data_IF_488919983160
#
_entry.id   IF_488919983160
#
_cell.length_a   1.000
_cell.length_b   1.000
_cell.length_c   1.000
_cell.angle_alpha   90.00
_cell.angle_beta   90.00
_cell.angle_gamma   90.00
#
_symmetry.space_group_name_H-M   'P 1'
#
loop_
_entity.id
_entity.type
_entity.pdbx_description
1 polymer ?
#
# COMPACT_ATOMS: atom_id res chain seq x y z
N UNK A 1 8.89 21.08 -7.70
CA UNK A 1 8.53 20.02 -8.16
C UNK A 1 9.63 18.62 -7.81
N UNK A 2 8.75 17.63 -7.37
CA UNK A 2 9.73 16.77 -7.36
C UNK A 2 10.06 15.87 -8.77
N UNK A 3 11.61 15.83 -8.43
CA UNK A 3 11.79 15.32 -10.01
C UNK A 3 12.48 13.84 -9.43
N UNK A 4 12.15 12.55 -10.43
CA UNK A 4 12.02 10.90 -10.08
C UNK A 4 13.03 11.03 -11.54
N UNK A 5 14.48 9.97 -10.05
CA UNK A 5 15.39 9.32 -10.69
C UNK A 5 15.21 8.74 -12.14
N UNK A 6 16.12 8.61 -12.89
CA UNK A 6 16.19 8.12 -14.24
C UNK A 6 16.32 6.17 -13.60
N UNK A 7 15.22 5.40 -14.40
CA UNK A 7 15.32 4.44 -14.04
C UNK A 7 16.17 3.28 -14.92
N UNK A 8 16.88 2.95 -14.89
CA UNK A 8 18.09 1.88 -15.40
C UNK A 8 17.62 0.55 -15.19
N UNK A 9 16.53 -0.35 -15.76
CA UNK A 9 16.54 -1.55 -15.88
C UNK A 9 17.68 -2.57 -15.60
N UNK A 10 18.07 -3.46 -14.88
CA UNK A 10 18.57 -4.46 -14.61
C UNK A 10 18.62 -5.70 -15.77
N UNK A 11 17.53 -6.03 -16.43
CA UNK A 11 17.36 -6.72 -17.64
C UNK A 11 15.45 -6.33 -17.96
N UNK A 12 15.32 -6.56 -19.05
CA UNK A 12 13.69 -6.11 -19.76
C UNK A 12 13.06 -7.70 -19.19
N UNK A 13 11.82 -7.20 -19.29
CA UNK A 13 10.84 -8.41 -19.23
C UNK A 13 10.11 -8.44 -18.17
N UNK A 14 8.48 -8.42 -17.95
CA UNK A 14 8.46 -8.04 -16.79
C UNK A 14 7.68 -9.34 -16.07
N UNK A 15 7.80 -9.70 -16.29
CA UNK A 15 8.05 -11.96 -15.88
C UNK A 15 9.18 -12.28 -15.16
N UNK A 16 9.92 -11.61 -16.01
CA UNK A 16 11.58 -11.56 -15.64
C UNK A 16 12.10 -10.94 -13.98
N UNK A 17 11.58 -9.59 -14.43
CA UNK A 17 11.95 -8.91 -13.38
C UNK A 17 11.00 -9.67 -11.87
N UNK A 18 9.66 -9.70 -12.06
CA UNK A 18 8.82 -10.11 -11.02
C UNK A 18 9.36 -11.19 -10.50
N UNK A 19 9.72 -12.47 -11.23
CA UNK A 19 10.04 -13.66 -10.76
C UNK A 19 11.78 -13.21 -9.67
N UNK A 20 12.63 -12.93 -10.35
CA UNK A 20 13.75 -12.05 -9.83
C UNK A 20 13.66 -11.15 -8.21
N UNK A 21 13.11 -10.68 -8.45
CA UNK A 21 12.75 -9.35 -7.20
C UNK A 21 12.26 -10.71 -5.86
N UNK A 22 11.39 -11.44 -6.56
CA UNK A 22 10.55 -11.88 -5.77
C UNK A 22 11.37 -13.34 -4.97
N UNK A 23 12.03 -13.81 -6.01
CA UNK A 23 13.44 -14.99 -5.55
C UNK A 23 14.69 -14.41 -5.21
N UNK A 24 15.20 -13.41 -5.40
CA UNK A 24 16.40 -12.63 -4.84
C UNK A 24 16.77 -12.67 -3.59
N UNK A 25 17.17 -13.31 -2.31
CA UNK A 25 17.56 -13.31 -1.02
C UNK A 25 17.75 -11.50 -0.98
N UNK A 26 17.54 -11.23 0.01
CA UNK A 26 17.76 -9.57 0.94
C UNK A 26 18.26 -9.48 1.88
N UNK A 27 19.38 -8.87 2.34
CA UNK A 27 19.61 -8.51 3.71
C UNK A 27 19.21 -7.39 4.18
N UNK A 28 18.98 -6.83 5.11
CA UNK A 28 18.57 -5.73 5.37
C UNK A 28 19.02 -4.76 6.73
N UNK A 29 20.75 -5.12 6.87
CA UNK A 29 21.44 -5.04 8.17
C UNK A 29 21.11 -3.42 8.72
N UNK A 30 20.93 -2.56 8.23
CA UNK A 30 20.21 -1.49 9.04
C UNK A 30 19.47 -1.10 9.34
N UNK A 31 18.23 -2.07 9.48
CA UNK A 31 16.75 -2.45 9.99
C UNK A 31 16.79 -3.04 11.68
N UNK A 32 16.74 -2.59 12.53
CA UNK A 32 16.96 -3.12 13.84
C UNK A 32 15.95 -4.05 13.54
N UNK A 33 15.30 -5.05 14.49
CA UNK A 33 14.37 -5.87 14.50
C UNK A 33 13.37 -5.14 15.05
N UNK A 34 12.32 -5.57 14.43
CA UNK A 34 10.37 -4.82 14.83
C UNK A 34 9.96 -5.06 16.50
N UNK A 35 9.92 -3.59 17.06
CA UNK A 35 8.65 -4.23 17.66
C UNK A 35 6.87 -4.29 17.31
N UNK A 36 6.16 -5.68 17.76
CA UNK A 36 4.81 -6.25 17.68
C UNK A 36 3.76 -4.80 17.76
N UNK A 37 3.17 -3.93 17.49
CA UNK A 37 2.14 -2.92 17.97
C UNK A 37 1.03 -3.32 16.91
N UNK A 38 -0.22 -4.01 18.13
CA UNK A 38 -1.46 -4.30 18.07
C UNK A 38 -2.59 -2.72 17.54
N UNK A 39 -3.44 -2.93 16.67
CA UNK A 39 -4.03 -1.60 16.95
C UNK A 39 -5.37 -2.48 16.67
N UNK A 40 -6.07 -1.85 17.61
CA UNK A 40 -7.66 -2.21 18.00
C UNK A 40 -8.74 -1.09 17.28
N UNK A 41 -8.80 -1.88 15.69
CA UNK A 41 -9.24 -0.72 14.59
C UNK A 41 -10.53 -1.01 14.36
N UNK A 42 -11.33 -2.25 15.20
CA UNK A 42 -12.96 -2.34 15.60
C UNK A 42 -13.04 -3.18 16.75
N UNK A 43 -14.38 -2.98 17.17
CA UNK A 43 -14.51 -3.91 18.26
C UNK A 43 -14.23 -5.30 18.11
N UNK A 44 -14.49 -5.78 17.44
CA UNK A 44 -13.88 -7.59 17.05
C UNK A 44 -12.59 -7.40 16.32
N UNK A 45 -12.08 -6.56 15.63
CA UNK A 45 -10.90 -6.49 15.21
C UNK A 45 -9.46 -5.71 15.45
N UNK A 46 -8.83 -6.16 15.63
CA UNK A 46 -7.59 -6.24 15.84
C UNK A 46 -6.73 -6.15 14.85
N UNK A 47 -5.36 -5.44 14.31
CA UNK A 47 -4.15 -5.98 13.63
C UNK A 47 -3.01 -5.79 14.04
N UNK A 48 -2.06 -6.49 13.43
CA UNK A 48 -0.78 -6.50 13.80
C UNK A 48 0.28 -5.30 13.47
N UNK A 49 1.00 -4.68 13.60
CA UNK A 49 1.98 -3.91 13.06
C UNK A 49 3.67 -4.70 13.56
N UNK A 50 4.58 -4.46 12.65
CA UNK A 50 6.08 -4.76 12.88
C UNK A 50 6.65 -3.48 12.63
N UNK A 51 6.75 -3.00 14.20
CA UNK A 51 7.14 -1.30 13.86
C UNK A 51 8.62 -1.16 14.48
N UNK A 52 9.14 -0.27 13.56
CA UNK A 52 10.55 0.20 13.95
C UNK A 52 10.52 1.50 14.61
N UNK A 53 11.20 2.14 15.75
CA UNK A 53 10.57 3.82 16.03
C UNK A 53 12.34 3.84 17.09
N UNK A 54 12.36 5.12 16.28
CA UNK A 54 13.85 5.95 16.65
C UNK A 54 13.31 6.12 17.79
N UNK A 55 14.64 5.92 19.04
CA UNK A 55 14.32 6.91 20.07
C UNK A 55 14.58 8.10 20.28
N UNK A 56 13.91 8.75 21.18
CA UNK A 56 13.66 10.22 21.24
C UNK A 56 12.54 11.24 21.18
N UNK A 57 12.65 12.30 20.20
CA UNK A 57 11.20 12.69 20.12
C UNK A 57 10.66 12.32 18.94
N UNK A 58 9.19 12.48 18.65
CA UNK A 58 7.84 11.74 17.72
C UNK A 58 9.14 12.61 16.32
N UNK A 59 9.10 11.61 15.73
CA UNK A 59 9.07 11.51 13.96
C UNK A 59 8.48 11.41 13.32
N UNK A 60 8.52 11.88 12.05
CA UNK A 60 7.14 11.28 10.66
C UNK A 60 7.20 9.25 10.71
N UNK A 61 6.69 9.12 10.66
CA UNK A 61 6.13 7.92 10.23
C UNK A 61 5.99 7.36 8.61
N UNK A 62 6.34 6.15 8.17
CA UNK A 62 5.93 5.75 7.07
C UNK A 62 4.77 4.40 7.42
N UNK A 63 3.72 3.94 7.15
CA UNK A 63 3.01 2.84 7.21
C UNK A 63 3.38 2.37 5.33
N UNK A 64 3.48 1.09 6.06
CA UNK A 64 3.15 -0.03 4.77
C UNK A 64 2.23 -0.95 4.58
N UNK A 65 2.21 -1.12 3.69
CA UNK A 65 0.54 -1.78 3.07
C UNK A 65 1.48 -2.84 2.14
N UNK A 66 0.89 -4.15 2.56
CA UNK A 66 1.46 -4.93 1.59
C UNK A 66 -0.05 -5.42 0.00
N UNK A 67 0.67 -6.25 -0.36
CA UNK A 67 -0.25 -7.22 -1.58
C UNK A 67 -0.89 -7.92 -1.18
N UNK A 68 -1.31 -8.81 -2.42
CA UNK A 68 -2.15 -9.69 -1.91
C UNK A 68 -1.64 -10.57 -1.31
N UNK A 69 -2.05 -11.21 -0.39
CA UNK A 69 -1.75 -12.45 0.59
C UNK A 69 -0.15 -12.57 1.17
N UNK A 70 0.33 -11.04 0.91
CA UNK A 70 1.36 -10.35 1.61
C UNK A 70 1.43 -10.68 3.11
N UNK A 71 2.43 -10.13 4.05
CA UNK A 71 2.45 -9.74 5.06
C UNK A 71 3.55 -8.50 5.45
N UNK A 72 3.90 -8.09 6.40
CA UNK A 72 4.91 -6.90 7.01
C UNK A 72 5.90 -7.50 6.50
N UNK A 73 6.06 -8.87 6.88
CA UNK A 73 7.73 -9.40 6.67
C UNK A 73 7.92 -10.31 5.04
N UNK A 74 6.99 -9.39 3.95
CA UNK A 74 7.64 -9.86 2.96
C UNK A 74 8.90 -8.60 2.69
N UNK A 75 9.71 -9.14 1.66
CA UNK A 75 11.44 -8.30 1.17
C UNK A 75 10.97 -7.46 0.56
N UNK A 76 10.09 -7.11 -0.14
CA UNK A 76 9.77 -5.34 -0.08
C UNK A 76 9.53 -4.42 0.99
N UNK A 77 8.45 -4.86 1.45
CA UNK A 77 8.25 -3.81 3.01
C UNK A 77 9.37 -4.16 3.84
N UNK A 78 10.38 -4.95 3.65
CA UNK A 78 11.36 -4.75 4.53
C UNK A 78 12.54 -4.15 3.87
N UNK A 79 12.42 -3.86 2.52
CA UNK A 79 13.66 -3.53 1.94
C UNK A 79 13.15 -1.79 1.71
N UNK A 80 12.05 -1.03 1.47
CA UNK A 80 11.71 0.01 1.92
C UNK A 80 11.84 0.74 3.34
N UNK A 81 11.26 -0.21 4.30
CA UNK A 81 11.71 0.11 5.76
C UNK A 81 13.64 0.08 5.91
N UNK A 82 14.09 -0.34 5.57
CA UNK A 82 15.38 -0.33 5.45
C UNK A 82 15.86 1.21 5.01
N UNK A 83 15.39 1.24 4.27
CA UNK A 83 15.82 2.62 3.43
C UNK A 83 15.18 3.70 4.22
N UNK A 84 13.75 4.23 4.18
CA UNK A 84 12.98 4.75 5.35
C UNK A 84 13.76 5.17 6.44
N UNK A 85 14.01 3.87 7.32
CA UNK A 85 14.41 3.76 8.63
C UNK A 85 15.82 4.33 8.39
N UNK A 86 16.48 4.35 7.55
CA UNK A 86 18.21 4.87 7.13
C UNK A 86 17.93 6.64 7.01
N UNK A 87 16.76 7.03 6.15
CA UNK A 87 16.16 8.31 5.85
C UNK A 87 15.94 8.91 7.41
N UNK A 88 15.77 8.19 8.74
CA UNK A 88 15.03 9.02 9.55
C UNK A 88 13.80 8.82 10.55
N UNK A 89 13.21 8.43 8.92
CA UNK A 89 11.29 7.99 9.41
C UNK A 89 11.37 6.37 10.19
N UNK A 90 10.15 7.06 11.23
CA UNK A 90 9.72 5.56 12.04
C UNK A 90 9.00 4.63 10.81
N UNK A 91 8.53 3.34 10.62
CA UNK A 91 8.06 2.67 10.19
C UNK A 91 7.54 2.05 11.10
N UNK A 92 6.09 1.66 10.52
CA UNK A 92 5.10 0.53 10.57
C UNK A 92 4.58 0.26 9.30
N UNK A 93 4.58 -1.37 9.50
CA UNK A 93 4.84 -2.60 8.30
C UNK A 93 3.30 -3.24 8.68
N UNK A 94 2.25 -2.60 8.26
CA UNK A 94 0.64 -3.40 8.87
C UNK A 94 0.38 -4.61 7.97
N UNK A 95 0.28 -5.75 8.88
CA UNK A 95 -0.39 -7.06 8.29
C UNK A 95 -2.11 -6.60 8.13
N UNK A 96 -2.25 -6.55 7.22
CA UNK A 96 -3.89 -6.63 6.50
C UNK A 96 -4.69 -7.83 7.83
N UNK A 97 -5.98 -7.27 8.11
CA UNK A 97 -6.45 -8.40 8.46
C UNK A 97 -6.40 -9.77 7.61
N UNK A 98 -6.32 -10.75 8.71
CA UNK A 98 -6.11 -12.45 8.60
C UNK A 98 -4.80 -12.14 7.83
N UNK A 99 -3.97 -11.78 7.75
CA UNK A 99 -2.12 -11.77 7.35
C UNK A 99 -1.10 -12.24 8.13
N UNK A 100 -0.51 -12.20 7.32
CA UNK A 100 1.05 -12.64 8.20
C UNK A 100 1.00 -13.35 9.84
N UNK A 101 -0.30 -14.40 9.84
CA UNK A 101 -0.54 -15.17 11.23
C UNK A 101 -1.15 -14.34 11.94
N UNK A 102 -2.33 -13.65 11.65
CA UNK A 102 -3.26 -13.02 12.40
C UNK A 102 -4.20 -13.46 12.16
N UNK A 103 -4.82 -14.29 11.72
CA UNK A 103 -6.62 -15.03 11.06
C UNK A 103 -7.12 -14.52 12.50
N UNK A 104 -6.40 -15.11 14.02
CA UNK A 104 -7.18 -15.11 14.67
C UNK A 104 -7.14 -13.83 15.64
N UNK A 105 -6.90 -12.62 15.02
CA UNK A 105 -7.41 -11.95 15.63
C UNK A 105 -8.62 -10.62 15.23
N UNK A 106 -9.14 -10.99 14.65
CA UNK A 106 -10.47 -10.31 13.77
C UNK A 106 -10.95 -11.81 13.38
N UNK A 107 -12.56 -11.27 13.48
CA UNK A 107 -13.68 -12.19 13.00
C UNK A 107 -13.77 -11.60 11.33
N UNK A 108 -13.67 -11.13 10.70
CA UNK A 108 -13.79 -10.10 9.36
C UNK A 108 -12.71 -10.18 8.67
N UNK A 109 -12.54 -10.65 7.31
CA UNK A 109 -11.90 -10.91 6.38
C UNK A 109 -11.36 -9.57 5.56
N UNK A 110 -10.05 -9.96 5.47
CA UNK A 110 -9.76 -8.34 4.64
C UNK A 110 -9.90 -8.17 3.43
N UNK A 111 -10.19 -6.98 2.56
CA UNK A 111 -10.03 -6.99 1.26
C UNK A 111 -9.93 -5.60 0.72
N UNK A 112 -9.58 -5.45 -0.60
CA UNK A 112 -8.82 -4.47 -0.99
C UNK A 112 -9.54 -2.89 -0.89
N UNK A 113 -10.82 -2.61 -0.43
CA UNK A 113 -11.13 -1.87 -0.07
C UNK A 113 -11.50 -1.26 1.22
N UNK A 114 -10.82 -1.88 2.17
CA UNK A 114 -11.22 -1.79 3.77
C UNK A 114 -9.68 -0.63 3.98
N UNK A 115 -10.56 0.37 3.75
CA UNK A 115 -9.63 1.62 4.18
C UNK A 115 -9.74 2.21 5.11
N UNK A 116 -11.00 1.96 6.33
CA UNK A 116 -10.92 1.95 7.31
C UNK A 116 -9.82 1.69 8.50
N UNK A 117 -9.53 0.44 8.94
CA UNK A 117 -8.41 -0.22 9.16
C UNK A 117 -6.74 1.32 9.06
N UNK A 118 -6.40 1.44 7.82
CA UNK A 118 -5.40 2.60 7.18
C UNK A 118 -5.80 3.72 7.93
N UNK A 119 -7.05 4.05 7.79
CA UNK A 119 -7.32 5.45 8.27
C UNK A 119 -7.15 5.49 10.39
N UNK A 120 -7.63 4.71 10.95
CA UNK A 120 -7.72 4.26 12.15
C UNK A 120 -5.79 4.32 12.60
N UNK A 121 -5.34 3.69 11.95
CA UNK A 121 -3.80 3.60 11.94
C UNK A 121 -3.02 4.87 11.74
N UNK A 122 -3.77 5.69 10.85
CA UNK A 122 -3.21 7.33 10.40
C UNK A 122 -3.69 7.82 11.76
N UNK A 123 -4.63 8.04 11.73
CA UNK A 123 -5.27 8.72 13.36
C UNK A 123 -4.67 8.51 14.34
N UNK A 124 -4.45 7.53 14.66
CA UNK A 124 -3.64 6.71 16.28
C UNK A 124 -2.41 7.42 16.36
N UNK A 125 -1.69 6.76 15.05
CA UNK A 125 -0.07 7.54 14.98
C UNK A 125 -0.62 9.44 15.27
N UNK A 126 -1.18 10.26 14.41
CA UNK A 126 -1.57 11.71 14.49
C UNK A 126 -1.83 12.09 16.01
N UNK A 127 -3.18 11.44 16.23
CA UNK A 127 -3.47 12.09 17.18
C UNK A 127 -3.09 11.59 18.61
N UNK A 128 -2.78 10.36 19.06
CA UNK A 128 -2.76 9.52 19.98
C UNK A 128 -0.83 9.61 20.53
N UNK A 129 -0.57 9.52 19.37
CA UNK A 129 1.20 9.09 19.75
C UNK A 129 1.94 10.33 19.06
N UNK A 130 1.13 11.43 18.73
CA UNK A 130 1.83 11.93 18.32
C UNK A 130 2.75 13.03 17.35
N UNK A 131 2.83 12.02 16.09
CA UNK A 131 3.84 11.60 15.40
C UNK A 131 3.76 13.07 14.52
N UNK A 132 4.71 14.41 13.89
CA UNK A 132 5.12 15.12 13.85
C UNK A 132 4.01 14.87 11.90
N UNK A 133 4.26 13.71 11.45
CA UNK A 133 3.98 13.48 10.32
C UNK A 133 3.44 11.86 9.66
N UNK A 134 2.40 11.51 8.55
CA UNK A 134 2.45 10.05 8.47
C UNK A 134 2.46 10.50 6.70
N UNK A 135 3.42 9.31 6.15
CA UNK A 135 2.98 8.67 5.20
C UNK A 135 2.76 7.70 4.90
N UNK A 136 2.13 7.04 3.36
CA UNK A 136 1.40 5.97 3.29
C UNK A 136 1.79 5.58 2.28
N UNK A 137 2.21 4.11 2.04
CA UNK A 137 3.32 3.45 0.99
C UNK A 137 2.69 2.01 0.62
N UNK A 138 2.20 1.85 -0.68
CA UNK A 138 1.24 0.55 -0.61
C UNK A 138 2.22 -0.26 -1.74
N UNK A 139 1.83 -1.54 -1.70
CA UNK A 139 2.25 -2.62 -3.27
C UNK A 139 1.00 -3.20 -3.68
N UNK A 140 0.97 -3.05 -4.96
CA UNK A 140 -0.17 -3.69 -5.44
C UNK A 140 -1.59 -3.40 -4.86
N UNK A 141 -2.05 -4.50 -4.42
CA UNK A 141 -3.46 -4.48 -3.51
C UNK A 141 -3.32 -3.42 -2.16
N UNK A 142 -1.98 -3.38 -1.60
CA UNK A 142 -1.81 -2.13 -0.77
C UNK A 142 -1.73 -0.86 -1.26
N UNK A 143 -0.82 -0.66 -2.53
CA UNK A 143 -1.06 0.62 -3.45
C UNK A 143 -2.73 0.99 -3.86
N UNK A 144 -3.53 0.25 -3.99
CA UNK A 144 -5.06 0.49 -4.17
C UNK A 144 -4.93 0.73 -2.93
N UNK A 145 -5.03 0.11 -1.88
CA UNK A 145 -5.86 0.58 -0.25
C UNK A 145 -5.42 2.03 -0.15
N UNK A 146 -4.63 2.30 -0.81
CA UNK A 146 -3.61 4.01 0.07
C UNK A 146 -4.33 5.17 -0.70
N UNK A 147 -4.18 4.86 -2.05
CA UNK A 147 -4.96 5.55 -2.96
C UNK A 147 -6.76 5.86 -2.77
N UNK A 148 -7.10 4.78 -3.01
CA UNK A 148 -8.09 4.51 -2.04
C UNK A 148 -8.56 5.60 -0.54
N UNK A 149 -7.47 4.90 0.25
CA UNK A 149 -8.05 6.18 1.26
C UNK A 149 -7.49 7.31 0.84
N UNK A 150 -6.80 7.54 0.71
CA UNK A 150 -6.50 9.23 -0.28
C UNK A 150 -7.87 10.12 -0.87
N UNK A 151 -7.98 9.49 -2.12
CA UNK A 151 -9.52 9.72 -2.68
C UNK A 151 -10.94 9.75 -1.88
N UNK A 152 -10.84 8.73 -0.59
CA UNK A 152 -11.78 8.74 0.02
C UNK A 152 -11.79 9.95 1.34
N UNK A 153 -10.66 9.97 1.37
CA UNK A 153 -10.13 11.44 2.47
C UNK A 153 -10.66 12.98 1.51
N UNK A 154 -10.37 12.87 0.81
CA UNK A 154 -10.37 13.70 0.37
C UNK A 154 -9.78 15.14 0.83
N UNK A 155 -10.83 16.38 0.42
CA UNK A 155 -10.03 17.43 1.75
C UNK A 155 -10.23 17.27 2.85
N UNK A 156 -11.02 16.40 3.14
CA UNK A 156 -10.91 15.85 5.04
C UNK A 156 -9.48 15.21 5.42
N UNK A 157 -8.82 15.05 4.35
CA UNK A 157 -7.53 14.28 5.00
C UNK A 157 -7.01 15.27 6.03
N UNK A 158 -6.23 14.57 6.84
CA UNK A 158 -5.67 15.45 8.06
C UNK A 158 -4.52 16.07 7.57
N UNK A 159 -4.02 16.82 7.89
CA UNK A 159 -2.99 18.25 7.45
C UNK A 159 -1.66 17.38 7.34
N UNK A 160 -1.39 16.21 8.78
CA UNK A 160 -0.34 15.55 9.34
C UNK A 160 -0.07 14.13 7.90
N UNK A 161 -1.46 13.68 6.91
CA UNK A 161 -0.50 13.16 6.23
C UNK A 161 0.09 13.76 5.25
N UNK A 162 1.40 13.67 4.90
CA UNK A 162 2.19 14.37 3.78
C UNK A 162 2.12 13.71 2.43
N UNK A 163 1.94 12.61 2.63
CA UNK A 163 2.07 11.73 0.89
C UNK A 163 1.92 10.49 1.33
N UNK A 164 1.15 10.15 -0.13
CA UNK A 164 0.41 8.78 -0.12
C UNK A 164 1.49 8.14 -1.35
N UNK A 165 2.09 6.91 -1.77
CA UNK A 165 2.94 6.29 -2.13
C UNK A 165 1.96 5.05 -2.74
N UNK A 166 1.76 4.70 -4.26
CA UNK A 166 1.49 3.05 -4.69
C UNK A 166 2.57 2.85 -5.62
N UNK A 167 2.97 1.62 -5.84
CA UNK A 167 3.59 0.65 -6.30
C UNK A 167 2.74 -0.62 -6.94
N UNK A 168 2.59 -0.29 -8.38
CA UNK A 168 1.89 -1.11 -9.01
C UNK A 168 0.52 -1.17 -8.80
N UNK A 169 0.03 -0.58 -8.50
CA UNK A 169 -1.31 -0.19 -7.57
C UNK A 169 -2.46 -1.18 -8.86
N UNK A 170 -3.39 -2.41 -7.72
CA UNK A 170 -4.33 -2.72 -8.41
C UNK A 170 -5.30 -1.38 -8.32
N UNK A 171 -5.41 -0.48 -9.04
CA UNK A 171 -6.35 0.60 -8.92
C UNK A 171 -7.94 0.26 -9.54
N UNK A 172 -7.79 -0.65 -10.66
CA UNK A 172 -8.76 -0.80 -11.48
C UNK A 172 -8.78 -2.87 -11.15
N UNK A 173 -9.39 -3.11 -9.95
CA UNK A 173 -9.78 -4.81 -9.48
C UNK A 173 -10.11 -5.41 -10.53
N UNK A 174 -11.05 -5.49 -11.62
CA UNK A 174 -11.43 -6.07 -12.22
C UNK A 174 -10.85 -6.31 -13.40
N UNK A 175 -10.00 -5.24 -14.32
CA UNK A 175 -9.07 -5.26 -15.19
C UNK A 175 -7.74 -5.93 -14.63
N UNK A 176 -7.25 -5.66 -13.46
CA UNK A 176 -6.26 -6.95 -12.59
C UNK A 176 -6.77 -7.99 -12.94
N UNK A 177 -7.70 -8.14 -12.43
CA UNK A 177 -7.92 -9.58 -12.37
C UNK A 177 -8.49 -10.31 -13.70
N UNK A 178 -8.99 -9.50 -14.52
CA UNK A 178 -9.00 -9.96 -15.96
C UNK A 178 -7.37 -10.60 -16.52
N UNK A 179 -6.83 -9.77 -16.62
CA UNK A 179 -4.91 -9.56 -16.93
C UNK A 179 -4.49 -10.62 -16.55
N UNK A 180 -5.08 -11.27 -14.82
CA UNK A 180 -4.12 -12.35 -14.15
C UNK A 180 -4.89 -13.48 -14.50
N UNK A 181 -6.21 -13.67 -14.75
CA UNK A 181 -6.69 -14.61 -15.62
C UNK A 181 -6.00 -15.07 -17.29
N UNK A 182 -5.37 -14.10 -17.41
CA UNK A 182 -4.67 -14.74 -18.95
C UNK A 182 -3.82 -16.10 -18.72
N UNK A 183 -3.77 -16.75 -20.15
CA UNK A 183 -2.85 -17.61 -19.56
C UNK A 183 -1.37 -17.57 -19.56
N UNK A 184 -0.68 -16.58 -19.64
CA UNK A 184 0.72 -16.31 -19.31
C UNK A 184 0.86 -16.28 -18.05
N UNK A 185 -0.30 -15.59 -17.11
CA UNK A 185 -0.39 -15.74 -15.75
C UNK A 185 -0.86 -16.88 -14.84
N UNK A 186 -1.46 -18.12 -15.66
CA UNK A 186 -1.96 -18.83 -14.45
C UNK A 186 -0.70 -19.17 -13.38
N UNK A 187 0.57 -19.41 -13.48
CA UNK A 187 0.98 -19.77 -12.08
C UNK A 187 1.20 -18.40 -11.39
N UNK A 188 0.96 -17.24 -11.62
CA UNK A 188 0.92 -16.52 -10.95
C UNK A 188 -0.54 -16.44 -9.67
N UNK A 189 -1.59 -16.93 -10.63
CA UNK A 189 -3.22 -17.17 -10.51
C UNK A 189 -2.91 -18.40 -9.13
N UNK A 190 -2.53 -19.65 -9.72
CA UNK A 190 -2.53 -20.42 -8.71
C UNK A 190 -1.77 -20.54 -7.33
N UNK A 191 -0.45 -19.71 -7.79
CA UNK A 191 -0.10 -19.11 -6.43
C UNK A 191 -1.24 -18.33 -5.35
N UNK A 192 -1.81 -17.57 -5.75
CA UNK A 192 -2.17 -16.85 -5.20
C UNK A 192 -3.72 -17.69 -4.65
N UNK A 193 -4.27 -18.40 -5.53
CA UNK A 193 -5.39 -19.35 -5.19
C UNK A 193 -4.88 -19.98 -4.22
N UNK A 194 -3.83 -20.98 -4.42
CA UNK A 194 -3.32 -21.68 -2.63
C UNK A 194 -3.42 -21.09 -1.72
N UNK A 195 -2.50 -19.80 -1.73
CA UNK A 195 -2.39 -18.81 -0.78
C UNK A 195 -4.22 -18.71 0.15
N UNK A 196 -4.73 -17.89 -0.54
CA UNK A 196 -5.73 -17.44 -0.35
C UNK A 196 -6.86 -18.85 0.31
N UNK A 197 -6.73 -20.36 0.06
CA UNK A 197 -7.32 -21.36 0.15
C UNK A 197 -6.58 -21.67 1.77
N UNK A 198 -5.17 -21.57 1.71
CA UNK A 198 -4.66 -21.88 3.03
C UNK A 198 -5.21 -21.22 4.04
N UNK A 199 -4.79 -19.41 3.53
CA UNK A 199 -5.31 -18.63 4.77
C UNK A 199 -6.91 -18.74 5.00
N UNK A 200 -7.67 -19.18 4.82
CA UNK A 200 -8.96 -19.63 4.75
C UNK A 200 -8.80 -20.37 5.56
N UNK A 201 -8.43 -21.46 5.40
CA UNK A 201 -8.35 -23.37 6.35
C UNK A 201 -7.89 -22.88 7.74
N UNK A 202 -6.80 -21.58 7.73
CA UNK A 202 -6.48 -21.33 9.29
C UNK A 202 -7.19 -20.39 9.78
N UNK A 203 -7.97 -19.63 9.07
CA UNK A 203 -9.24 -18.66 9.34
C UNK A 203 -10.21 -19.69 9.90
N UNK A 204 -10.50 -20.52 9.41
CA UNK A 204 -11.85 -21.27 9.60
C UNK A 204 -11.58 -22.09 10.83
N UNK A 205 -9.99 -22.60 11.09
CA UNK A 205 -9.66 -22.82 12.39
C UNK A 205 -9.69 -22.62 13.41
N UNK A 206 -9.23 -20.80 13.40
CA UNK A 206 -9.43 -19.74 14.24
C UNK A 206 -11.25 -19.66 15.00
N UNK A 207 -12.25 -19.38 14.19
CA UNK A 207 -13.27 -19.55 14.20
C UNK A 207 -14.00 -20.64 13.60
N UNK A 208 -14.13 -21.66 14.57
CA UNK A 208 -14.63 -23.00 13.92
C UNK A 208 -16.26 -22.59 13.76
N UNK A 209 -16.75 -23.16 12.72
CA UNK A 209 -18.61 -22.90 12.19
C UNK A 209 -18.40 -21.48 11.40
N UNK A 210 -17.58 -20.62 11.36
CA UNK A 210 -17.89 -19.07 11.27
C UNK A 210 -17.76 -18.97 9.30
N UNK A 211 -16.99 -19.87 9.06
CA UNK A 211 -16.50 -20.14 7.30
C UNK A 211 -16.78 -21.26 6.65
N UNK A 212 -17.29 -21.90 5.87
CA UNK A 212 -17.69 -23.00 5.66
C UNK A 212 -16.21 -23.34 4.26
N UNK A 213 -15.91 -24.62 4.34
CA UNK A 213 -14.54 -25.21 3.66
C UNK A 213 -15.23 -25.83 2.22
N UNK A 214 -16.15 -26.27 1.99
CA UNK A 214 -16.83 -26.88 1.04
C UNK A 214 -16.28 -25.76 -0.71
N UNK A 215 -16.61 -24.97 -0.13
CA UNK A 215 -16.51 -23.96 -1.39
C UNK A 215 -14.99 -24.03 -2.02
N UNK A 216 -14.21 -24.03 -1.22
CA UNK A 216 -12.84 -24.00 -1.52
C UNK A 216 -12.13 -25.57 -2.20
N UNK A 217 -13.17 -26.57 -2.22
CA UNK A 217 -12.78 -27.57 -3.34
C UNK A 217 -13.07 -26.98 -5.00
N UNK A 218 -13.60 -26.10 -5.18
CA UNK A 218 -14.10 -26.07 -6.54
C UNK A 218 -13.46 -24.25 -6.89
N UNK A 219 -12.79 -23.81 -6.12
CA UNK A 219 -12.39 -22.56 -6.53
C UNK A 219 -11.22 -23.11 -7.15
N UNK A 220 -10.78 -22.22 -8.28
CA UNK A 220 -9.67 -22.29 -9.47
C UNK A 220 -8.93 -21.10 -9.69
N UNK A 221 -10.02 -19.83 -9.57
CA UNK A 221 -9.41 -18.50 -10.03
C UNK A 221 -9.68 -17.52 -8.59
N UNK A 222 -8.80 -16.31 -8.39
CA UNK A 222 -9.25 -15.53 -7.45
C UNK A 222 -10.56 -14.78 -7.67
N UNK A 223 -10.96 -14.62 -8.89
CA UNK A 223 -12.81 -14.25 -8.78
C UNK A 223 -13.64 -15.28 -8.50
N UNK A 224 -13.43 -16.74 -8.65
CA UNK A 224 -13.99 -17.51 -7.91
C UNK A 224 -13.96 -17.41 -6.21
N UNK A 225 -13.19 -17.18 -5.61
CA UNK A 225 -12.59 -16.75 -4.70
C UNK A 225 -13.32 -15.46 -3.78
N UNK A 226 -13.21 -14.26 -4.53
CA UNK A 226 -13.89 -13.33 -3.85
C UNK A 226 -15.23 -13.66 -4.18
N UNK A 227 -16.05 -14.21 -5.28
CA UNK A 227 -17.53 -15.01 -5.27
C UNK A 227 -18.17 -15.43 -3.77
N UNK A 228 -17.27 -16.28 -3.70
CA UNK A 228 -17.35 -17.36 -2.31
C UNK A 228 -17.27 -16.70 -1.32
N UNK A 229 -16.46 -15.91 -1.26
CA UNK A 229 -16.15 -15.38 0.56
C UNK A 229 -15.90 -13.75 0.58
N UNK A 230 -15.36 -13.41 -0.23
CA UNK A 230 -14.71 -11.94 -0.22
C UNK A 230 -15.86 -11.07 -0.13
N UNK A 231 -16.79 -11.25 -1.51
CA UNK A 231 -17.97 -10.54 -1.33
C UNK A 231 -19.35 -10.86 -0.35
N UNK A 232 -19.82 -11.74 -0.54
CA UNK A 232 -20.57 -12.14 0.44
C UNK A 232 -20.46 -11.72 1.52
N UNK A 233 -19.13 -12.17 2.46
CA UNK A 233 -18.55 -11.74 3.82
C UNK A 233 -18.71 -9.60 4.48
N UNK A 234 -18.82 -9.30 3.19
CA UNK A 234 -18.33 -7.32 3.19
C UNK A 234 -19.79 -7.02 2.50
N UNK A 235 -20.64 -7.94 2.59
CA UNK A 235 -22.04 -7.30 2.00
C UNK A 235 -22.03 -6.83 0.73
N UNK A 236 -20.95 -7.17 -0.31
CA UNK A 236 -21.05 -7.13 -1.99
C UNK A 236 -22.37 -8.23 -2.23
N UNK A 237 -22.87 -7.10 -3.31
CA UNK A 237 -24.07 -8.18 -4.42
C UNK A 237 -23.22 -9.43 -4.74
N UNK A 238 -21.84 -9.61 -5.09
CA UNK A 238 -20.96 -10.13 -6.38
C UNK A 238 -19.40 -9.65 -6.71
N UNK A 239 -18.63 -10.66 -6.90
CA UNK A 239 -16.93 -10.12 -6.94
C UNK A 239 -17.08 -8.66 -8.03
N UNK A 240 -18.03 -8.63 -8.82
CA UNK A 240 -18.16 -7.50 -10.08
C UNK A 240 -18.50 -6.20 -8.80
N UNK A 241 -19.28 -6.19 -8.12
CA UNK A 241 -19.70 -5.16 -7.03
C UNK A 241 -18.79 -4.87 -6.10
N UNK A 242 -18.12 -6.12 -5.56
CA UNK A 242 -16.73 -5.69 -4.84
C UNK A 242 -15.87 -5.31 -5.59
N UNK A 243 -15.08 -5.51 -6.62
CA UNK A 243 -13.84 -4.79 -7.56
C UNK A 243 -14.39 -3.64 -8.12
N UNK A 244 -16.00 -2.85 -8.84
CA UNK A 244 -16.11 -1.57 -8.66
C UNK A 244 -15.80 -1.04 -7.53
N UNK A 245 -16.62 -1.12 -6.47
CA UNK A 245 -16.70 -0.50 -5.19
C UNK A 245 -15.42 -0.49 -4.46
N UNK A 246 -14.50 -1.27 -4.78
CA UNK A 246 -13.17 -1.54 -3.61
C UNK A 246 -11.59 -0.59 -4.81
N UNK A 247 -12.01 -0.70 -6.21
CA UNK A 247 -11.47 0.01 -7.00
C UNK A 247 -10.80 1.90 -6.30
N UNK A 248 -9.71 2.22 -6.54
CA UNK A 248 -9.35 3.09 -5.91
C UNK A 248 -9.69 4.45 -7.03
N UNK A 249 -9.72 3.58 -8.51
CA UNK A 249 -9.97 4.64 -9.24
C UNK A 249 -11.44 4.94 -9.87
N UNK A 250 -11.89 4.79 -8.53
CA UNK A 250 -13.53 5.32 -8.52
C UNK A 250 -13.76 6.73 -7.73
N UNK A 251 -12.54 6.94 -6.76
CA UNK A 251 -12.38 8.02 -5.47
C UNK A 251 -11.18 8.61 -6.40
N UNK A 252 -9.99 8.43 -7.38
CA UNK A 252 -9.11 8.65 -7.57
C UNK A 252 -8.66 10.69 -7.53
N UNK A 253 -10.03 10.50 -8.14
CA UNK A 253 -9.86 12.20 -8.77
C UNK A 253 -10.12 13.10 -7.65
N UNK A 254 -10.71 12.59 -6.53
CA UNK A 254 -10.79 13.42 -5.13
C UNK A 254 -9.37 13.28 -4.18
N UNK A 255 -8.36 12.96 -4.94
CA UNK A 255 -7.15 13.01 -4.40
C UNK A 255 -6.71 14.06 -3.93
N UNK A 256 -6.23 14.64 -2.56
CA UNK A 256 -6.11 16.54 -2.84
C UNK A 256 -4.78 15.92 -1.92
N UNK A 257 -4.07 14.95 -1.31
CA UNK A 257 -2.76 14.68 -0.71
C UNK A 257 -1.97 14.35 -1.81
N UNK A 258 -0.75 14.82 -1.57
CA UNK A 258 0.21 14.36 -2.75
C UNK A 258 1.34 13.06 -3.06
N UNK A 259 0.52 12.35 -3.66
CA UNK A 259 0.59 10.91 -3.90
C UNK A 259 1.61 10.80 -5.30
N UNK A 260 2.21 9.44 -5.40
CA UNK A 260 3.20 8.93 -6.31
C UNK A 260 2.45 7.61 -6.36
N UNK A 261 2.47 7.50 -8.07
CA UNK A 261 2.32 6.39 -8.55
C UNK A 261 3.14 5.61 -9.00
N UNK A 262 3.86 5.06 -9.02
CA UNK A 262 5.08 3.83 -9.97
C UNK A 262 4.24 2.78 -10.43
N UNK A 263 4.29 2.81 -12.44
CA UNK A 263 3.69 1.40 -12.83
C UNK A 263 5.03 1.33 -13.75
N UNK A 264 4.87 -0.12 -14.58
CA UNK A 264 5.24 -0.58 -15.47
C UNK A 264 4.67 -0.86 -16.70
N UNK A 265 4.47 -0.87 -17.90
CA UNK A 265 4.15 -1.06 -19.17
C UNK A 265 4.25 -2.44 -19.56
N UNK A 266 4.96 -3.33 -18.44
CA UNK A 266 5.20 -4.40 -19.05
C UNK A 266 5.31 -5.44 -17.77
N UNK A 267 3.79 -4.95 -16.85
CA UNK A 267 3.43 -5.28 -15.40
C UNK A 267 2.98 -6.42 -16.11
N UNK A 268 2.52 -7.67 -15.73
CA UNK A 268 1.87 -8.95 -16.16
C UNK A 268 0.13 -8.56 -15.48
N UNK A 269 0.05 -8.42 -14.79
CA UNK A 269 -1.24 -8.39 -14.30
C UNK A 269 -2.20 -7.09 -13.56
N UNK A 270 -0.95 -5.92 -14.12
CA UNK A 270 -1.58 -4.56 -13.53
C UNK A 270 -1.61 -4.11 -15.07
N UNK A 271 -2.89 -3.53 -15.94
CA UNK A 271 -2.66 -2.86 -17.00
C UNK A 271 -2.73 -1.14 -16.75
N UNK A 272 -1.35 -1.11 -17.81
CA UNK A 272 -0.80 0.24 -17.54
C UNK A 272 -2.09 1.32 -17.90
N UNK A 273 -2.71 1.08 -19.09
CA UNK A 273 -3.76 1.66 -19.13
C UNK A 273 -4.83 2.53 -18.48
N UNK A 274 -4.58 1.78 -17.07
CA UNK A 274 -5.38 2.79 -16.23
C UNK A 274 -4.92 3.84 -15.03
N UNK A 275 -3.37 3.75 -15.80
CA UNK A 275 -2.64 4.96 -15.06
C UNK A 275 -2.78 6.20 -16.06
N UNK A 276 -3.58 6.14 -17.27
CA UNK A 276 -3.94 7.10 -18.46
C UNK A 276 -5.22 7.36 -18.17
N UNK A 277 -6.07 6.85 -17.67
CA UNK A 277 -7.31 7.49 -17.03
C UNK A 277 -7.32 8.81 -17.50
N UNK A 278 -8.55 10.06 -17.41
CA UNK A 278 -8.07 11.43 -17.13
C UNK A 278 -8.15 11.96 -16.16
N UNK A 279 -9.02 10.91 -15.32
CA UNK A 279 -9.07 10.95 -13.61
C UNK A 279 -7.82 10.88 -12.80
N UNK A 280 -6.74 9.67 -13.16
CA UNK A 280 -5.37 10.29 -12.66
C UNK A 280 -4.61 10.93 -13.17
N UNK A 281 -4.67 11.24 -14.67
CA UNK A 281 -3.31 12.04 -15.53
C UNK A 281 -3.91 14.14 -15.48
N UNK A 282 -5.07 13.87 -15.03
CA UNK A 282 -5.64 15.15 -14.72
C UNK A 282 -5.24 15.91 -13.33
N UNK A 283 -5.07 15.46 -12.63
CA UNK A 283 -5.42 15.22 -10.78
C UNK A 283 -3.92 16.00 -10.21
N UNK A 284 -4.02 16.91 -10.27
CA UNK A 284 -2.49 17.71 -9.83
C UNK A 284 -1.56 17.48 -9.28
N UNK A 285 -2.36 16.67 -7.77
CA UNK A 285 -1.60 16.05 -6.70
C UNK A 285 -1.06 14.81 -6.70
N UNK A 286 -1.25 14.17 -8.22
CA UNK A 286 -0.67 12.66 -8.27
C UNK A 286 0.10 13.10 -9.46
N UNK A 287 1.99 12.14 -9.12
CA UNK A 287 2.72 11.93 -9.44
C UNK A 287 2.41 10.64 -10.16
N UNK A 288 2.72 10.31 -11.56
CA UNK A 288 2.13 9.17 -12.12
C UNK A 288 3.67 9.21 -12.77
N UNK A 289 4.51 8.05 -12.54
CA UNK A 289 5.62 7.46 -13.06
C UNK A 289 5.59 5.83 -14.11
N UNK A 290 5.58 6.07 -14.99
CA UNK A 290 4.97 5.11 -16.23
C UNK A 290 6.57 4.48 -16.49
N UNK A 291 7.11 3.48 -16.03
CA UNK A 291 8.70 2.78 -16.77
C UNK A 291 8.26 2.12 -18.20
N UNK A 292 9.29 1.89 -19.15
CA UNK A 292 9.04 1.26 -20.38
C UNK A 292 8.85 -0.79 -19.53
N UNK A 293 10.16 -1.02 -18.82
CA UNK A 293 10.14 -2.14 -17.77
C UNK A 293 10.15 -1.48 -16.08
N UNK A 294 9.72 -2.83 -15.66
CA UNK A 294 9.56 -2.82 -13.80
C UNK A 294 8.86 -4.35 -13.64
N UNK A 295 7.78 -4.82 -14.13
CA UNK A 295 7.09 -6.02 -13.68
C UNK A 295 6.33 -5.48 -12.76
N UNK A 296 5.57 -6.67 -12.10
CA UNK A 296 5.32 -6.59 -10.95
C UNK A 296 5.64 -6.55 -8.98
N UNK A 297 5.53 -4.34 -9.12
CA UNK A 297 6.53 -4.40 -7.88
C UNK A 297 8.02 -4.57 -7.52
N UNK A 298 8.53 -4.79 -9.04
CA UNK A 298 10.01 -5.13 -9.20
C UNK A 298 11.03 -4.17 -8.75
N UNK A 299 10.94 -3.25 -10.03
CA UNK A 299 12.04 -1.75 -10.56
C UNK A 299 13.30 -2.37 -10.46
N UNK A 300 14.00 -3.85 -10.77
CA UNK A 300 15.30 -3.58 -10.17
C UNK A 300 16.17 -3.23 -11.23
N UNK A 301 17.30 -2.31 -10.48
CA UNK A 301 18.45 -1.64 -11.20
C UNK A 301 19.59 -2.49 -10.87
N UNK A 302 20.51 -2.35 -11.91
CA UNK A 302 22.06 -3.17 -11.37
C UNK A 302 22.30 -2.56 -9.79
N UNK A 303 22.65 -3.24 -8.91
CA UNK A 303 23.01 -2.86 -7.65
C UNK A 303 24.48 -2.49 -7.30
N UNK A 304 24.91 -1.42 -7.10
CA UNK A 304 26.21 -0.74 -6.92
C UNK A 304 26.22 0.09 -5.74
N UNK A 305 27.94 -0.06 -4.91
CA UNK A 305 27.99 1.20 -4.08
C UNK A 305 27.14 0.98 -2.76
N UNK A 306 26.75 0.19 -2.36
CA UNK A 306 25.90 -0.11 -0.94
C UNK A 306 24.22 0.22 -1.41
N UNK A 307 23.52 0.41 -2.63
CA UNK A 307 22.62 0.63 -3.35
C UNK A 307 22.11 -0.83 -3.88
N UNK A 308 20.80 -1.67 -2.95
CA UNK A 308 20.57 -2.61 -3.32
C UNK A 308 19.58 -3.14 -4.83
N UNK A 309 19.84 -1.90 -5.66
CA UNK A 309 19.13 -1.89 -6.82
C UNK A 309 17.62 -2.11 -7.07
N UNK A 310 16.87 -1.67 -6.18
CA UNK A 310 15.53 -1.62 -5.67
C UNK A 310 15.23 0.02 -5.82
N UNK A 311 14.43 0.32 -7.67
CA UNK A 311 14.83 1.86 -7.07
C UNK A 311 13.59 2.38 -6.81
N UNK A 312 12.03 1.46 -6.77
CA UNK A 312 10.87 2.10 -6.34
C UNK A 312 10.63 2.35 -5.09
N UNK A 313 11.77 1.40 -4.63
CA UNK A 313 11.66 2.01 -2.90
C UNK A 313 12.68 3.27 -2.27
N UNK A 314 13.87 3.21 -3.70
CA UNK A 314 14.10 4.45 -3.29
C UNK A 314 13.66 5.69 -3.50
N UNK A 315 12.81 5.64 -4.78
CA UNK A 315 12.02 6.74 -4.79
C UNK A 315 10.53 7.51 -3.99
N UNK A 316 10.05 6.41 -3.33
CA UNK A 316 9.15 6.07 -2.50
C UNK A 316 10.16 6.83 -1.78
N UNK A 317 11.05 6.72 -0.65
CA UNK A 317 11.55 7.67 0.37
C UNK A 317 11.99 8.99 0.06
N UNK A 318 12.47 9.19 -1.24
CA UNK A 318 12.64 10.41 -2.07
C UNK A 318 11.32 11.07 -2.24
N UNK A 319 10.53 10.70 -2.53
CA UNK A 319 9.29 11.49 -2.45
C UNK A 319 9.00 11.62 -1.33
N UNK A 320 8.67 11.05 -0.36
CA UNK A 320 8.53 11.36 1.09
C UNK A 320 9.12 12.18 2.14
N UNK A 321 10.13 12.13 1.79
CA UNK A 321 11.25 13.47 2.24
C UNK A 321 10.71 14.40 1.90
N UNK A 322 10.48 14.73 0.66
CA UNK A 322 10.89 16.12 -0.54
C UNK A 322 8.75 16.77 0.19
N UNK A 323 8.00 16.05 0.38
CA UNK A 323 7.02 16.36 0.70
C UNK A 323 6.92 16.76 2.62
N UNK A 324 7.72 16.03 3.34
CA UNK A 324 7.83 16.56 4.84
C UNK A 324 8.35 17.95 4.53
N UNK A 325 9.52 17.83 3.81
CA UNK A 325 10.07 19.19 4.04
C UNK A 325 9.17 20.40 3.23
N UNK A 326 8.58 20.36 2.56
CA UNK A 326 8.02 21.26 1.69
C UNK A 326 6.73 21.11 3.02
N UNK A 327 6.22 20.45 3.74
CA UNK A 327 4.77 20.58 4.61
C UNK A 327 5.46 21.55 6.04
N UNK A 328 6.52 21.17 6.61
CA UNK A 328 6.89 21.80 7.54
C UNK A 328 8.05 23.49 6.98
N UNK A 329 8.09 23.42 5.71
CA UNK A 329 8.29 25.13 5.06
C UNK A 329 6.63 25.64 4.95
N UNK A 330 5.81 25.45 4.67
CA UNK A 330 4.68 25.70 5.06
C UNK A 330 4.16 26.08 6.10
N UNK A 331 4.10 25.15 6.88
CA UNK A 331 3.77 25.35 8.49
C UNK A 331 4.76 26.60 9.13
N UNK A 332 5.86 26.65 8.84
CA UNK A 332 7.07 27.70 9.08
C UNK A 332 6.50 29.27 8.56
N UNK A 333 6.40 29.79 7.27
CA UNK A 333 5.48 30.45 6.44
C UNK A 333 4.29 31.01 7.17
N UNK A 334 3.03 29.86 7.74
CA UNK A 334 2.08 30.35 8.05
C UNK A 334 1.76 30.72 9.70
N UNK A 335 3.50 30.30 10.58
CA UNK A 335 3.43 30.61 11.81
C UNK A 335 4.51 32.57 11.85
N UNK A 336 4.47 32.70 10.71
CA UNK A 336 5.53 34.12 10.48
C UNK A 336 4.38 35.22 10.02
N UNK A 337 3.09 34.84 9.62
CA UNK A 337 2.67 35.73 9.31
C UNK A 337 1.46 36.62 10.73
N UNK A 338 1.84 37.76 10.57
CA UNK A 338 1.18 38.34 11.92
C UNK A 338 -0.48 38.59 11.87
N UNK A 339 -0.69 37.92 12.70
CA UNK A 339 -2.25 38.25 12.63
C UNK A 339 -2.89 39.49 12.31
N UNK A 340 -4.13 39.63 11.57
CA UNK A 340 -4.56 40.58 11.53
C UNK A 340 -5.22 41.73 12.40
N UNK A 341 -4.01 43.02 12.33
CA UNK A 341 -4.42 43.65 13.56
C UNK A 341 -5.69 44.26 13.40
N UNK A 342 -6.72 43.93 14.74
CA UNK A 342 -8.03 44.78 14.64
C UNK A 342 -7.56 45.94 14.18
N UNK A 343 -9.19 46.80 13.72
CA UNK A 343 -9.17 48.18 13.73
C UNK A 343 -9.04 48.97 15.33
N UNK A 344 -8.69 49.79 15.25
CA UNK A 344 -9.12 50.15 16.92
C UNK A 344 -10.16 51.40 16.51
N UNK A 345 -11.67 50.60 16.92
CA UNK A 345 -12.71 51.52 17.19
C UNK A 345 -12.37 52.79 17.78
N UNK A 346 -12.67 53.68 17.19
CA UNK A 346 -12.44 55.38 17.32
C UNK A 346 -14.18 55.48 18.37
#
# INVERSE_FOLDING_TARGET
MFQVASYRPRFTGGHRQTLYAWARPRRFSRLPDPVERFFDVAADARVLAHSHIHPGDPRATLILLHGLEGSSMAHYMRGISDKAWTAGWNVVRLNQRNCGGTEHLSRGLYHSGLTHDVRFVVRELLERDGVPAVAVAGYSLGGNLALKLAGELGDAAPDGLVAVCAVSPTMDLAACVQALERKSNLAYEWNFVRNLKGRMRRKAAAFPGAFPLDPLKRIRTVRQFDEAYTAPHHGFRDASDYYHRASALRVVERIEVPALIIAAEDDPFVPVSTFREPAVASNPHITVVITPHGGHCAYVEQANGGYDGYWAEREIVRFIDCQLARARDAASAASRTPAPSLPLRA
#
